data_IF_399002509496
#
_entry.id   IF_399002509496
#
_cell.length_a   1.000
_cell.length_b   1.000
_cell.length_c   1.000
_cell.angle_alpha   90.00
_cell.angle_beta   90.00
_cell.angle_gamma   90.00
#
_symmetry.space_group_name_H-M   'P 1'
#
loop_
_entity.id
_entity.type
_entity.pdbx_description
1 polymer ?
#
# COMPACT_ATOMS: atom_id res chain seq x y z
N UNK A 1 -33.05 -20.32 -9.62
CA UNK A 1 -31.81 -20.86 -9.11
C UNK A 1 -30.98 -19.62 -9.40
N UNK A 2 -30.65 -19.05 -7.98
CA UNK A 2 -30.13 -18.11 -7.73
C UNK A 2 -28.58 -18.43 -7.79
N UNK A 3 -27.78 -17.69 -8.76
CA UNK A 3 -25.83 -17.47 -8.76
C UNK A 3 -25.73 -17.50 -7.07
N UNK A 4 -25.53 -18.27 -6.67
CA UNK A 4 -24.65 -18.11 -5.19
C UNK A 4 -22.95 -17.49 -4.81
N UNK A 5 -22.66 -16.46 -6.26
CA UNK A 5 -21.38 -16.31 -6.48
C UNK A 5 -21.01 -15.35 -4.72
N UNK A 6 -20.15 -16.13 -4.12
CA UNK A 6 -19.76 -15.81 -2.84
C UNK A 6 -19.09 -14.22 -3.29
N UNK A 7 -20.16 -13.18 -2.76
CA UNK A 7 -19.22 -11.95 -2.74
C UNK A 7 -18.04 -12.10 -1.66
N UNK A 8 -16.73 -11.89 -2.11
CA UNK A 8 -15.31 -12.13 -1.60
C UNK A 8 -15.06 -10.37 -1.08
N UNK A 9 -15.60 -9.93 0.05
CA UNK A 9 -15.04 -8.27 0.74
C UNK A 9 -13.84 -8.37 1.13
N UNK A 10 -13.19 -7.90 -0.37
CA UNK A 10 -11.62 -7.89 -0.65
C UNK A 10 -10.78 -6.93 0.68
N UNK A 11 -12.27 -5.59 0.88
CA UNK A 11 -11.65 -4.98 1.56
C UNK A 11 -12.37 -4.31 3.48
N UNK A 12 -11.48 -4.41 4.04
CA UNK A 12 -12.00 -4.73 5.69
C UNK A 12 -11.26 -3.21 6.02
N UNK A 13 -11.97 -2.43 6.99
CA UNK A 13 -11.42 -1.74 7.44
C UNK A 13 -11.18 -1.46 9.20
N UNK A 14 -9.95 -1.56 9.54
CA UNK A 14 -9.28 -2.15 10.70
C UNK A 14 -8.75 -0.89 11.66
N UNK A 15 -8.13 -1.26 12.71
CA UNK A 15 -7.46 0.12 13.38
C UNK A 15 -6.14 0.94 12.78
N UNK A 16 -5.26 -0.06 12.24
CA UNK A 16 -4.42 0.18 11.03
C UNK A 16 -5.20 1.25 10.05
N UNK A 17 -6.18 0.90 9.13
CA UNK A 17 -6.43 1.18 8.26
C UNK A 17 -7.22 0.29 7.57
N UNK A 18 -7.31 0.56 5.64
CA UNK A 18 -8.01 -0.03 4.64
C UNK A 18 -7.03 -1.12 4.33
N UNK A 19 -7.68 -2.34 4.62
CA UNK A 19 -7.10 -3.54 4.67
C UNK A 19 -7.16 -4.90 3.11
N UNK A 20 -6.37 -5.02 2.74
CA UNK A 20 -6.47 -6.00 1.29
C UNK A 20 -6.23 -7.35 1.68
N UNK A 21 -7.43 -8.31 1.88
CA UNK A 21 -7.05 -9.57 2.41
C UNK A 21 -6.71 -10.31 1.57
N UNK A 22 -6.60 -10.66 0.39
CA UNK A 22 -6.02 -11.64 -0.24
C UNK A 22 -4.80 -11.37 -0.53
N UNK A 23 -4.49 -9.89 -0.43
CA UNK A 23 -2.98 -9.39 -0.78
C UNK A 23 -2.20 -8.76 0.81
N UNK A 24 -3.01 -9.34 1.50
CA UNK A 24 -2.36 -9.24 2.96
C UNK A 24 -1.57 -7.55 3.23
N UNK A 25 -2.16 -6.60 2.56
CA UNK A 25 -1.82 -5.18 3.10
C UNK A 25 -2.26 -4.24 3.22
N UNK A 26 -1.99 -2.81 3.71
CA UNK A 26 -2.60 -2.19 4.14
C UNK A 26 -2.61 -0.90 3.00
N UNK A 27 -3.50 0.15 2.48
CA UNK A 27 -3.43 1.61 1.99
C UNK A 27 -3.72 2.52 2.81
N UNK A 28 -2.51 3.00 2.77
CA UNK A 28 -2.70 4.07 3.24
C UNK A 28 -3.02 4.31 5.05
N UNK A 29 -1.86 3.25 5.74
CA UNK A 29 -2.16 2.85 7.03
C UNK A 29 -1.28 3.93 7.86
N UNK A 30 -2.61 4.15 9.12
CA UNK A 30 -2.74 5.34 10.20
C UNK A 30 -1.33 5.28 11.21
N UNK A 31 -0.71 3.66 10.67
CA UNK A 31 0.33 3.28 11.82
C UNK A 31 0.94 2.41 11.04
N UNK A 32 2.71 2.01 11.70
CA UNK A 32 3.36 1.03 11.35
C UNK A 32 2.74 -0.65 10.77
N UNK A 33 2.60 -1.04 9.69
CA UNK A 33 2.31 -2.25 9.30
C UNK A 33 3.09 -3.21 8.82
N UNK A 34 3.26 -4.55 8.40
CA UNK A 34 3.83 -5.22 7.56
C UNK A 34 4.02 -4.48 5.98
N UNK A 35 3.07 -4.50 5.41
CA UNK A 35 2.82 -4.48 3.64
C UNK A 35 2.50 -3.16 3.93
N UNK A 36 2.62 -1.95 3.28
CA UNK A 36 2.03 -0.43 3.15
C UNK A 36 2.32 -0.07 1.82
N UNK A 37 0.84 -0.26 0.81
CA UNK A 37 0.85 0.23 -0.25
C UNK A 37 0.66 1.95 0.45
N UNK A 38 1.44 3.11 -0.53
CA UNK A 38 1.35 4.17 -0.46
C UNK A 38 0.57 4.76 -1.48
N UNK A 39 -0.51 5.58 -1.29
CA UNK A 39 -1.13 6.15 -2.49
C UNK A 39 0.12 7.60 -3.13
N UNK A 40 0.21 8.20 -2.45
CA UNK A 40 1.44 9.77 -2.51
C UNK A 40 1.80 10.14 -1.02
N UNK A 41 2.52 11.33 -1.19
CA UNK A 41 3.70 11.75 -0.13
C UNK A 41 3.11 12.53 1.01
N UNK A 42 2.06 12.34 1.09
CA UNK A 42 1.52 13.57 2.00
C UNK A 42 1.56 12.71 3.53
N UNK A 43 1.78 13.36 4.37
CA UNK A 43 2.21 13.10 5.98
C UNK A 43 0.80 12.37 6.39
N UNK A 44 -0.32 12.77 6.04
CA UNK A 44 -0.97 11.73 6.65
C UNK A 44 -1.53 10.43 6.00
N UNK A 45 -1.12 9.94 4.66
CA UNK A 45 -0.82 9.12 4.29
C UNK A 45 0.17 8.21 4.14
N UNK A 46 1.29 8.81 4.51
CA UNK A 46 2.68 8.22 4.16
C UNK A 46 3.35 8.48 5.56
N UNK A 47 3.52 7.25 6.18
CA UNK A 47 3.99 7.21 7.56
C UNK A 47 5.11 6.49 7.65
N UNK A 48 5.86 6.81 8.85
CA UNK A 48 7.23 6.17 8.40
C UNK A 48 7.11 4.34 9.58
N UNK A 49 8.62 3.64 9.27
CA UNK A 49 8.33 2.68 10.22
C UNK A 49 7.53 1.51 9.85
N UNK A 50 6.80 1.49 8.22
CA UNK A 50 6.39 -0.02 7.61
C UNK A 50 7.70 -0.70 7.70
N UNK A 51 7.78 -2.07 7.35
CA UNK A 51 8.41 -3.28 7.18
C UNK A 51 8.68 -3.05 5.60
N UNK A 52 7.73 -3.17 5.20
CA UNK A 52 7.54 -3.36 3.32
C UNK A 52 6.46 -1.90 2.85
N UNK A 53 7.15 -1.03 2.17
CA UNK A 53 6.39 -0.05 1.76
C UNK A 53 6.57 0.07 0.03
N UNK A 54 5.11 -0.22 -0.64
CA UNK A 54 5.27 -0.37 -1.88
C UNK A 54 4.73 0.97 -2.33
N UNK A 55 4.93 1.89 -3.45
CA UNK A 55 4.77 3.16 -3.47
C UNK A 55 5.09 3.46 -4.82
N UNK A 56 4.88 5.04 -5.66
CA UNK A 56 5.51 5.22 -6.83
C UNK A 56 7.29 5.73 -6.39
N UNK A 57 7.84 5.67 -7.36
CA UNK A 57 9.60 6.31 -7.16
C UNK A 57 9.23 7.73 -6.40
N UNK A 58 8.55 8.10 -6.45
CA UNK A 58 8.37 9.92 -6.62
C UNK A 58 8.01 9.91 -4.85
N UNK A 59 6.96 9.25 -4.57
CA UNK A 59 6.69 8.87 -3.55
C UNK A 59 7.25 8.66 -1.97
N UNK A 60 8.26 7.24 -2.53
CA UNK A 60 9.27 6.54 -2.18
C UNK A 60 9.90 7.74 -2.02
N UNK A 61 10.81 8.90 -2.87
CA UNK A 61 12.10 9.61 -2.57
C UNK A 61 11.29 10.85 -1.33
N UNK A 62 9.88 11.25 -1.66
CA UNK A 62 8.86 12.32 -0.66
C UNK A 62 9.37 11.35 0.59
N UNK A 63 8.91 10.61 0.72
CA UNK A 63 9.21 9.54 1.99
C UNK A 63 10.36 9.82 2.60
N UNK A 64 11.89 8.91 1.88
CA UNK A 64 12.78 8.88 2.37
C UNK A 64 13.57 10.76 2.80
N UNK A 65 12.72 11.75 2.05
CA UNK A 65 13.42 12.90 2.37
C UNK A 65 12.75 13.90 3.76
N UNK A 66 11.49 13.31 3.77
CA UNK A 66 11.08 13.87 5.15
C UNK A 66 11.17 12.99 6.51
N UNK A 67 10.81 11.82 6.35
CA UNK A 67 11.51 10.71 7.51
C UNK A 67 12.55 10.49 8.11
N UNK A 68 13.64 10.41 7.16
CA UNK A 68 14.88 10.06 7.39
C UNK A 68 15.38 8.83 6.99
N UNK A 69 16.84 8.59 7.05
CA UNK A 69 17.41 6.99 6.77
C UNK A 69 16.94 6.52 7.27
N UNK A 70 16.34 4.81 6.64
CA UNK A 70 15.50 4.14 6.98
C UNK A 70 14.20 4.09 8.06
N UNK A 71 13.39 5.15 7.49
CA UNK A 71 12.39 5.31 8.27
C UNK A 71 11.20 5.22 6.94
N UNK A 72 11.32 5.11 5.95
CA UNK A 72 10.51 5.26 4.50
C UNK A 72 10.07 3.57 4.00
N UNK A 73 10.34 2.58 5.05
CA UNK A 73 9.84 1.36 5.03
C UNK A 73 11.67 0.63 5.07
N UNK A 74 11.59 -0.10 5.69
CA UNK A 74 12.75 -0.91 5.37
C UNK A 74 13.29 -1.90 4.23
N UNK A 75 12.08 -2.29 3.78
CA UNK A 75 11.87 -2.55 2.44
C UNK A 75 10.96 -1.41 1.50
N UNK A 76 11.93 -1.58 -0.16
CA UNK A 76 10.90 -0.21 -0.77
C UNK A 76 10.91 -1.18 -2.04
N UNK A 77 9.45 -0.98 -2.41
CA UNK A 77 9.04 -1.98 -3.67
C UNK A 77 9.01 -0.40 -4.64
N UNK A 78 9.60 -0.10 -5.34
CA UNK A 78 9.26 1.25 -6.08
C UNK A 78 8.27 -0.14 -7.30
N UNK A 79 7.19 0.63 -7.60
CA UNK A 79 6.03 0.61 -8.51
C UNK A 79 5.91 1.82 -9.31
N UNK A 80 6.04 1.38 -10.40
CA UNK A 80 5.74 2.85 -11.57
C UNK A 80 4.16 2.69 -12.26
N UNK A 81 3.35 3.64 -12.47
CA UNK A 81 2.27 3.52 -12.71
C UNK A 81 1.87 2.47 -14.25
N UNK A 82 1.03 1.91 -14.77
CA UNK A 82 0.70 1.03 -15.09
C UNK A 82 1.42 -0.75 -14.96
N UNK A 83 2.60 -0.35 -13.99
CA UNK A 83 3.17 -1.61 -13.87
C UNK A 83 2.46 -2.83 -12.81
N UNK A 84 2.13 -3.72 -13.40
CA UNK A 84 1.77 -4.78 -12.60
C UNK A 84 2.62 -5.42 -11.76
N UNK A 85 2.74 -5.63 -10.16
CA UNK A 85 3.04 -6.71 -9.43
C UNK A 85 2.42 -7.99 -8.70
N UNK A 86 2.60 -9.15 -8.36
CA UNK A 86 2.00 -9.95 -7.82
C UNK A 86 2.03 -9.44 -6.42
N UNK A 87 0.98 -9.47 -5.17
CA UNK A 87 1.04 -9.50 -3.65
C UNK A 87 0.06 -10.45 -3.24
N UNK A 88 0.67 -10.87 -2.67
CA UNK A 88 -0.78 -12.55 -2.33
C UNK A 88 -1.48 -13.21 -3.41
N UNK A 89 -2.51 -12.83 -3.19
CA UNK A 89 -3.36 -14.07 -4.36
C UNK A 89 -4.09 -13.01 -5.68
N UNK A 90 -3.15 -11.44 -5.38
CA UNK A 90 -3.73 -10.19 -6.22
C UNK A 90 -2.95 -9.67 -6.78
N UNK A 91 -3.40 -9.07 -8.17
CA UNK A 91 -2.22 -8.36 -9.22
C UNK A 91 -2.67 -6.58 -8.63
N UNK A 92 -1.62 -5.62 -8.42
CA UNK A 92 -1.54 -4.91 -7.98
C UNK A 92 -0.49 -4.06 -9.09
N UNK A 93 -1.73 -2.65 -9.13
CA UNK A 93 -0.86 -1.26 -9.95
C UNK A 93 -0.97 -0.28 -9.59
N UNK A 94 -0.48 0.59 -10.05
CA UNK A 94 -0.91 2.38 -9.52
C UNK A 94 -1.37 2.75 -10.91
N UNK A 95 -2.29 3.92 -10.44
CA UNK A 95 -2.91 4.49 -11.78
C UNK A 95 -2.50 5.79 -11.11
N UNK A 96 -2.51 6.72 -12.76
CA UNK A 96 -2.11 8.92 -12.08
C UNK A 96 -3.96 9.23 -11.21
N UNK A 97 -4.29 9.80 -10.40
CA UNK A 97 -5.16 10.49 -9.73
C UNK A 97 -5.72 11.54 -10.48
N UNK A 98 -5.26 12.30 -11.68
CA UNK A 98 -5.42 13.48 -11.83
C UNK A 98 -4.58 14.54 -12.07
#
# INVERSE_FOLDING_TARGET
MTDGGNRVDWLELKPEGLFCAPGAFYIDPLQPVAHAVITHGHSDHARPNHTHVTATPETLAIMQLRMGEGRAGHTQQPLHYGQVTSVGDVQLWLAPAG
#
